data_IF_649197149859
#
_entry.id   IF_649197149859
#
_cell.length_a   1.000
_cell.length_b   1.000
_cell.length_c   1.000
_cell.angle_alpha   90.00
_cell.angle_beta   90.00
_cell.angle_gamma   90.00
#
_symmetry.space_group_name_H-M   'P 1'
#
loop_
_entity.id
_entity.type
_entity.pdbx_description
1 polymer ?
#
# COMPACT_ATOMS: atom_id res chain seq x y z
N UNK A 1 -40.06 -6.51 77.49
CA UNK A 1 -39.18 -5.86 77.99
C UNK A 1 -38.14 -6.22 76.32
N UNK A 2 -37.60 -5.05 75.94
CA UNK A 2 -36.77 -5.14 74.77
C UNK A 2 -36.25 -6.44 74.13
N UNK A 3 -36.73 -5.94 72.63
CA UNK A 3 -36.33 -6.45 71.20
C UNK A 3 -34.79 -5.77 70.88
N UNK A 4 -33.37 -6.53 71.00
CA UNK A 4 -32.45 -5.83 70.39
C UNK A 4 -32.66 -5.94 68.99
N UNK A 5 -32.57 -4.93 68.30
CA UNK A 5 -32.04 -4.45 66.64
C UNK A 5 -30.89 -4.85 66.64
N UNK A 6 -30.09 -5.72 65.89
CA UNK A 6 -28.92 -5.90 65.11
C UNK A 6 -29.28 -4.86 64.22
N UNK A 7 -28.32 -3.68 63.96
CA UNK A 7 -28.06 -3.16 62.94
C UNK A 7 -26.57 -3.16 62.04
N UNK A 8 -27.51 -3.50 60.59
CA UNK A 8 -26.35 -4.17 59.92
C UNK A 8 -26.00 -2.98 59.37
N UNK A 9 -24.32 -2.83 59.03
CA UNK A 9 -23.28 -1.64 59.20
C UNK A 9 -22.98 -1.48 57.63
N UNK A 10 -23.80 -0.90 56.74
CA UNK A 10 -23.34 -0.99 55.56
C UNK A 10 -21.65 -0.18 55.42
N UNK A 11 -20.86 -0.99 55.16
CA UNK A 11 -19.35 -0.01 54.94
C UNK A 11 -19.96 0.05 53.46
N UNK A 12 -20.39 1.64 52.70
CA UNK A 12 -20.02 2.19 51.76
C UNK A 12 -18.59 2.11 51.48
N UNK A 13 -17.74 1.05 50.56
CA UNK A 13 -16.63 1.11 49.84
C UNK A 13 -16.49 2.64 48.73
N UNK A 14 -16.22 3.56 49.19
CA UNK A 14 -15.74 4.73 48.18
C UNK A 14 -14.87 4.34 47.39
N UNK A 15 -15.05 3.63 46.01
CA UNK A 15 -14.31 3.50 45.05
C UNK A 15 -13.83 4.90 44.78
N UNK A 16 -12.22 5.33 45.28
CA UNK A 16 -11.27 6.70 44.69
C UNK A 16 -11.03 6.38 42.88
N UNK A 17 -12.06 6.55 42.17
CA UNK A 17 -11.79 6.72 40.81
C UNK A 17 -10.80 7.48 40.68
N UNK A 18 -9.49 7.46 41.02
CA UNK A 18 -8.14 8.62 40.45
C UNK A 18 -8.22 8.32 38.96
N UNK A 19 -8.87 9.37 38.29
CA UNK A 19 -8.64 9.59 37.30
C UNK A 19 -7.21 10.02 37.06
N UNK A 20 -6.58 9.43 36.28
CA UNK A 20 -5.20 9.07 35.37
C UNK A 20 -5.32 10.69 34.73
N UNK A 21 -4.86 11.86 35.44
CA UNK A 21 -4.85 12.84 34.25
C UNK A 21 -4.01 12.62 33.28
N UNK A 22 -4.84 12.85 32.31
CA UNK A 22 -4.26 12.87 31.12
C UNK A 22 -2.61 13.63 31.39
N UNK A 23 -1.23 12.87 31.55
CA UNK A 23 -0.47 14.72 30.83
C UNK A 23 -0.34 15.59 30.07
N UNK A 24 -0.23 16.85 30.25
CA UNK A 24 -0.22 17.58 29.11
C UNK A 24 0.44 17.20 27.70
N UNK A 25 0.24 17.62 26.67
CA UNK A 25 0.84 17.26 25.23
C UNK A 25 2.14 17.54 25.70
N UNK A 26 3.40 16.74 25.47
CA UNK A 26 4.68 17.18 25.58
C UNK A 26 5.05 17.81 24.51
N UNK A 27 5.80 18.66 24.59
CA UNK A 27 6.53 19.51 23.05
C UNK A 27 7.60 18.57 23.05
N UNK A 28 7.14 17.90 21.84
CA UNK A 28 8.08 16.55 21.55
C UNK A 28 8.52 17.39 20.77
N UNK A 29 10.10 17.50 20.26
CA UNK A 29 10.75 17.74 18.53
C UNK A 29 11.20 16.16 17.98
N UNK A 30 10.89 16.18 16.40
CA UNK A 30 11.28 15.02 15.66
C UNK A 30 12.44 14.17 16.16
N UNK A 31 12.74 13.18 16.94
CA UNK A 31 14.01 12.49 17.50
C UNK A 31 13.98 12.61 18.80
N UNK A 32 13.18 13.23 19.24
CA UNK A 32 12.84 12.86 21.06
C UNK A 32 12.31 11.59 21.30
N UNK A 33 12.96 10.91 22.59
CA UNK A 33 12.42 9.33 22.92
C UNK A 33 11.42 9.63 24.11
N UNK A 34 10.44 8.86 24.50
CA UNK A 34 10.09 9.23 25.59
C UNK A 34 10.28 8.36 26.96
N UNK A 35 9.91 8.77 28.18
CA UNK A 35 10.70 8.37 29.25
C UNK A 35 10.11 7.11 29.52
N UNK A 36 10.39 6.25 29.65
CA UNK A 36 9.95 4.41 30.02
C UNK A 36 9.06 4.25 30.62
N UNK A 37 8.88 5.06 31.73
CA UNK A 37 7.88 4.59 33.01
C UNK A 37 6.37 5.89 32.63
N UNK A 38 6.41 6.21 31.17
CA UNK A 38 5.58 7.15 30.01
C UNK A 38 4.68 6.33 29.91
N UNK A 39 3.18 6.52 29.39
CA UNK A 39 2.28 5.95 28.21
C UNK A 39 3.28 6.05 26.95
N UNK A 40 3.85 7.22 26.35
CA UNK A 40 4.05 7.46 25.50
C UNK A 40 5.34 6.78 25.51
N UNK A 41 6.21 6.41 26.37
CA UNK A 41 6.87 4.95 26.53
C UNK A 41 6.68 4.18 26.16
N UNK A 42 5.45 3.62 26.80
CA UNK A 42 4.73 2.02 26.11
C UNK A 42 4.52 2.20 24.18
N UNK A 43 4.08 3.11 24.11
CA UNK A 43 3.66 3.26 22.49
C UNK A 43 5.64 2.67 21.94
N UNK A 44 6.43 3.64 22.25
CA UNK A 44 7.97 3.11 21.75
C UNK A 44 8.07 1.79 22.21
N UNK A 45 7.97 1.51 23.14
CA UNK A 45 8.69 -0.11 22.80
C UNK A 45 7.57 -0.99 22.16
N UNK A 46 6.30 -0.71 21.96
CA UNK A 46 5.55 -1.72 20.89
C UNK A 46 5.79 -1.11 19.32
N UNK A 47 6.35 0.09 19.57
CA UNK A 47 6.73 0.27 18.00
C UNK A 47 8.29 -0.03 17.62
N UNK A 48 8.82 0.29 18.59
CA UNK A 48 10.16 -0.48 18.62
C UNK A 48 10.47 -2.46 18.30
N UNK A 49 9.66 -2.80 18.62
CA UNK A 49 9.40 -4.06 18.60
C UNK A 49 8.66 -4.38 17.28
N UNK A 50 7.82 -3.56 16.94
CA UNK A 50 7.09 -3.59 15.40
C UNK A 50 8.45 -3.39 14.29
N UNK A 51 9.33 -2.64 14.55
CA UNK A 51 10.46 -2.19 13.85
C UNK A 51 11.17 -3.76 13.65
N UNK A 52 11.88 -4.04 14.49
CA UNK A 52 12.98 -5.16 14.81
C UNK A 52 11.75 -6.47 14.61
N UNK A 53 10.59 -6.66 14.09
CA UNK A 53 10.10 -7.47 13.50
C UNK A 53 10.09 -7.35 12.05
N UNK A 54 9.64 -6.08 11.50
CA UNK A 54 9.89 -5.84 10.27
C UNK A 54 11.05 -5.98 9.66
N UNK A 55 12.68 -5.82 10.70
CA UNK A 55 13.32 -5.70 9.63
C UNK A 55 13.79 -7.27 9.55
N UNK A 56 13.22 -7.84 10.37
CA UNK A 56 13.24 -9.76 10.17
C UNK A 56 12.33 -9.88 8.88
N UNK A 57 11.45 -9.42 8.24
CA UNK A 57 10.22 -10.00 7.77
C UNK A 57 10.88 -10.35 6.05
N UNK A 58 10.15 -11.37 5.71
CA UNK A 58 10.62 -11.89 4.23
C UNK A 58 10.25 -10.53 3.36
N UNK A 59 9.05 -10.20 3.97
CA UNK A 59 8.37 -8.93 2.92
C UNK A 59 9.29 -7.47 2.55
N UNK A 60 10.36 -7.40 3.91
CA UNK A 60 10.99 -5.78 3.35
C UNK A 60 11.91 -6.17 2.18
N UNK A 61 11.86 -5.66 1.20
CA UNK A 61 12.26 -5.35 0.14
C UNK A 61 13.97 -4.95 0.09
N UNK A 62 14.99 -5.82 0.35
CA UNK A 62 16.33 -5.60 0.29
C UNK A 62 17.03 -4.84 -0.74
N UNK A 63 16.40 -4.37 -1.67
CA UNK A 63 16.86 -4.30 -3.27
C UNK A 63 17.96 -3.25 -2.66
N UNK A 64 19.37 -2.78 -2.85
CA UNK A 64 19.99 -1.50 -2.54
C UNK A 64 19.78 -0.29 -3.19
N UNK A 65 19.55 -0.60 -4.68
CA UNK A 65 18.95 0.59 -5.45
C UNK A 65 17.75 1.33 -5.44
N UNK A 66 17.01 0.43 -4.94
CA UNK A 66 15.25 0.89 -4.80
C UNK A 66 15.34 1.71 -3.45
N UNK A 67 15.84 0.90 -2.36
CA UNK A 67 15.97 1.67 -0.77
C UNK A 67 16.90 2.74 -0.99
N UNK A 68 17.96 2.53 -1.69
CA UNK A 68 18.53 3.98 -1.82
C UNK A 68 18.19 5.28 -2.27
N UNK A 69 17.41 4.93 -3.62
CA UNK A 69 16.32 6.00 -4.30
C UNK A 69 15.20 6.71 -3.43
N UNK A 70 14.42 5.84 -2.91
CA UNK A 70 13.68 5.72 -2.06
C UNK A 70 14.20 6.71 -0.47
N UNK A 71 14.95 6.54 -0.14
CA UNK A 71 15.61 7.14 1.16
C UNK A 71 15.94 8.28 0.45
N UNK A 72 16.65 8.63 -0.42
CA UNK A 72 16.94 10.04 -0.84
C UNK A 72 16.03 11.07 -1.46
N UNK A 73 15.07 10.41 -1.97
CA UNK A 73 14.09 11.20 -2.00
C UNK A 73 13.12 11.77 -0.28
N UNK A 74 13.09 10.71 0.11
CA UNK A 74 12.44 11.06 1.68
C UNK A 74 13.75 11.84 2.34
N UNK A 75 14.73 11.95 2.04
CA UNK A 75 15.76 12.90 2.52
C UNK A 75 15.40 14.83 2.11
N UNK A 76 15.52 14.61 0.80
CA UNK A 76 15.20 15.58 0.14
C UNK A 76 13.61 16.26 0.88
N UNK A 77 12.57 15.40 1.01
CA UNK A 77 11.43 15.88 1.32
C UNK A 77 11.65 16.25 3.21
N UNK A 78 12.15 15.44 3.78
CA UNK A 78 12.97 15.67 5.56
C UNK A 78 13.66 16.77 5.56
N UNK A 79 14.65 17.47 5.04
CA UNK A 79 15.65 18.79 4.97
C UNK A 79 16.68 17.59 6.56
N UNK A 80 16.23 18.45 7.19
CA UNK A 80 17.43 17.92 8.68
C UNK A 80 17.11 17.40 9.80
N UNK A 81 15.68 17.08 9.46
CA UNK A 81 14.89 15.71 10.46
C UNK A 81 15.25 14.25 9.39
N UNK A 82 15.99 14.18 7.96
CA UNK A 82 15.95 12.97 7.68
C UNK A 82 17.25 12.21 8.67
N UNK A 83 17.88 12.32 9.57
CA UNK A 83 18.41 11.85 10.33
C UNK A 83 17.69 10.95 11.28
N UNK A 84 16.65 11.71 11.73
CA UNK A 84 15.54 11.05 12.12
C UNK A 84 14.25 10.12 11.67
N UNK A 85 14.91 9.99 10.54
CA UNK A 85 14.02 8.52 9.92
C UNK A 85 14.42 7.82 9.15
N UNK A 86 14.09 6.43 9.33
CA UNK A 86 14.16 5.19 8.97
C UNK A 86 13.51 4.51 8.19
N UNK A 87 13.71 4.56 6.70
CA UNK A 87 12.85 3.91 5.57
C UNK A 87 13.15 2.37 5.29
N UNK A 88 11.50 2.17 5.29
CA UNK A 88 11.51 0.61 5.03
C UNK A 88 10.51 -0.10 4.29
N UNK A 89 10.97 -0.55 2.64
CA UNK A 89 9.90 -0.68 1.71
C UNK A 89 9.50 -2.30 2.43
N UNK A 90 7.89 -1.90 1.93
CA UNK A 90 7.36 -3.64 2.35
C UNK A 90 6.77 -3.96 1.03
N UNK A 91 6.82 -4.89 0.99
CA UNK A 91 6.07 -5.99 -0.41
C UNK A 91 4.68 -6.14 -0.12
N UNK A 92 4.02 -5.27 -0.42
CA UNK A 92 2.59 -5.04 0.20
C UNK A 92 1.85 -4.57 -0.87
N UNK A 93 0.93 -5.31 -2.11
CA UNK A 93 0.06 -5.14 -3.00
C UNK A 93 -0.97 -3.86 -2.90
N UNK A 94 -1.30 -2.82 -1.93
CA UNK A 94 -2.18 -1.92 -1.23
C UNK A 94 -1.34 -0.78 -1.08
N UNK A 95 -2.06 -0.12 -1.59
CA UNK A 95 -1.85 1.53 -1.73
C UNK A 95 -1.38 2.13 -0.18
N UNK A 96 -0.53 2.49 0.48
CA UNK A 96 -0.16 2.78 1.77
C UNK A 96 1.63 3.21 1.84
N UNK A 97 1.44 4.30 2.84
CA UNK A 97 2.55 5.14 2.92
C UNK A 97 2.42 4.84 4.62
N UNK A 98 3.08 4.92 5.73
CA UNK A 98 3.03 5.46 7.00
C UNK A 98 4.62 6.20 7.83
N UNK A 99 4.20 6.78 8.82
CA UNK A 99 5.32 7.44 9.81
C UNK A 99 4.69 7.18 10.92
N UNK A 100 5.48 6.26 11.25
CA UNK A 100 5.76 6.26 12.92
C UNK A 100 6.14 7.50 13.90
N UNK A 101 5.75 7.55 15.26
CA UNK A 101 5.95 8.67 16.21
C UNK A 101 7.60 8.77 16.47
N UNK A 102 8.08 7.03 16.36
CA UNK A 102 9.52 6.73 16.34
C UNK A 102 10.63 7.11 15.27
N UNK A 103 10.24 7.28 13.92
CA UNK A 103 10.82 8.05 12.95
C UNK A 103 10.68 6.90 12.22
N UNK A 104 9.82 5.52 12.12
CA UNK A 104 9.97 4.32 11.29
C UNK A 104 9.19 4.66 10.65
N UNK A 105 9.36 4.48 8.65
CA UNK A 105 8.66 5.06 7.87
C UNK A 105 8.29 3.93 7.13
N UNK A 106 7.32 3.21 6.65
CA UNK A 106 6.96 2.63 5.76
C UNK A 106 6.74 2.56 4.48
N UNK A 107 7.15 2.17 3.44
CA UNK A 107 6.48 2.67 2.05
C UNK A 107 6.12 0.91 1.64
N UNK A 108 4.95 0.84 1.03
CA UNK A 108 4.32 -0.33 0.52
C UNK A 108 4.35 -0.39 -0.80
N UNK A 109 4.38 -1.35 -1.47
CA UNK A 109 5.14 -1.44 -2.96
C UNK A 109 3.46 -0.93 -3.92
N UNK A 110 2.65 -1.17 -3.24
CA UNK A 110 1.35 -0.95 -3.77
C UNK A 110 1.30 0.76 -4.20
N UNK A 111 2.02 1.34 -2.69
CA UNK A 111 1.82 2.64 -3.77
C UNK A 111 3.13 3.30 -4.68
N UNK A 112 4.31 2.50 -4.87
CA UNK A 112 5.06 2.74 -5.50
C UNK A 112 4.55 2.02 -7.31
N UNK A 113 3.85 1.02 -6.87
CA UNK A 113 3.19 0.69 -8.38
C UNK A 113 1.89 1.60 -8.63
N UNK A 114 1.18 2.73 -8.00
CA UNK A 114 0.46 3.68 -8.19
C UNK A 114 0.38 4.44 -8.35
N UNK A 115 1.63 5.31 -8.12
CA UNK A 115 2.57 6.37 -8.51
C UNK A 115 3.33 6.30 -9.44
N UNK A 116 2.96 7.13 -10.12
CA UNK A 116 3.02 7.39 -11.86
C UNK A 116 4.66 8.68 -11.88
N UNK A 117 4.93 9.34 -10.71
CA UNK A 117 6.37 9.83 -10.77
C UNK A 117 6.88 10.28 -9.72
N UNK A 118 7.81 10.78 -9.79
CA UNK A 118 8.43 11.14 -8.39
C UNK A 118 7.89 12.35 -7.49
N UNK A 119 7.15 12.96 -8.28
CA UNK A 119 6.42 14.38 -7.40
C UNK A 119 5.20 13.34 -6.90
N UNK A 120 4.81 12.49 -7.54
CA UNK A 120 3.75 12.42 -7.09
C UNK A 120 3.96 11.07 -6.00
N UNK A 121 4.70 10.35 -6.34
CA UNK A 121 5.95 9.59 -4.71
C UNK A 121 6.17 11.02 -3.44
N UNK A 122 6.66 11.73 -4.00
CA UNK A 122 7.36 12.77 -3.44
C UNK A 122 6.03 13.17 -2.43
N UNK A 123 5.26 13.86 -3.08
CA UNK A 123 3.81 14.57 -2.19
C UNK A 123 3.65 13.30 -1.09
N UNK A 124 3.14 12.16 -1.22
CA UNK A 124 2.79 10.99 -0.22
C UNK A 124 3.99 11.02 0.78
N UNK A 125 5.06 10.83 0.30
CA UNK A 125 6.27 10.71 1.29
C UNK A 125 6.28 12.39 2.62
N UNK A 126 6.25 13.41 1.80
CA UNK A 126 6.15 15.02 2.01
C UNK A 126 4.73 14.98 3.26
N UNK A 127 3.57 14.34 2.48
CA UNK A 127 2.63 14.13 3.47
C UNK A 127 2.90 13.53 4.83
N UNK A 128 3.27 12.19 4.97
CA UNK A 128 3.66 11.49 5.44
C UNK A 128 4.47 12.10 6.68
N UNK A 129 5.53 13.38 6.58
CA UNK A 129 6.51 13.34 7.05
C UNK A 129 5.92 15.00 7.87
N UNK A 130 4.98 15.36 7.26
CA UNK A 130 3.76 16.27 7.72
C UNK A 130 3.51 15.73 9.26
N UNK A 131 2.73 14.60 8.90
CA UNK A 131 2.18 13.96 9.87
C UNK A 131 3.53 13.68 11.08
N UNK A 132 4.43 13.65 11.06
CA UNK A 132 5.66 13.05 12.25
C UNK A 132 5.95 14.68 12.60
N UNK A 133 6.52 15.42 11.47
CA UNK A 133 6.73 17.02 12.44
C UNK A 133 5.64 17.35 12.98
N UNK A 134 4.25 17.09 12.67
CA UNK A 134 3.16 17.67 13.39
C UNK A 134 2.40 16.70 14.72
N UNK A 135 3.33 15.71 14.97
CA UNK A 135 3.66 14.53 16.15
C UNK A 135 1.94 14.17 15.78
N UNK A 136 1.31 13.75 14.68
CA UNK A 136 0.03 13.96 14.76
C UNK A 136 -0.56 11.96 15.30
N UNK A 137 0.27 11.11 15.28
CA UNK A 137 0.27 10.11 15.64
C UNK A 137 0.08 9.69 17.07
N UNK A 138 1.05 10.69 18.01
CA UNK A 138 1.21 11.02 19.22
C UNK A 138 -0.12 11.69 19.61
N UNK A 139 -1.01 12.81 19.49
CA UNK A 139 -2.23 13.25 19.38
C UNK A 139 -2.99 12.43 19.58
N UNK A 140 -3.20 11.62 18.19
CA UNK A 140 -3.88 10.02 18.06
C UNK A 140 -3.83 9.43 19.22
N UNK A 141 -2.80 8.74 19.24
CA UNK A 141 -2.90 7.75 20.44
C UNK A 141 -3.23 8.22 21.88
N UNK A 142 -2.76 9.38 22.33
CA UNK A 142 -3.80 10.22 23.47
C UNK A 142 -4.75 10.29 23.58
N UNK A 143 -5.71 10.64 22.42
CA UNK A 143 -6.89 10.70 22.24
C UNK A 143 -7.41 9.09 22.66
N UNK A 144 -6.98 8.26 21.67
CA UNK A 144 -7.27 6.82 21.61
C UNK A 144 -6.89 5.86 23.54
N UNK A 145 -5.99 6.60 24.29
CA UNK A 145 -5.77 5.91 25.56
C UNK A 145 -6.79 6.32 25.98
N UNK A 146 -7.40 7.21 26.00
CA UNK A 146 -8.53 8.09 27.10
C UNK A 146 -9.75 6.64 27.12
N UNK A 147 -9.71 5.80 26.07
CA UNK A 147 -10.43 4.68 25.57
C UNK A 147 -10.27 3.12 26.11
N UNK A 148 -11.27 2.61 26.88
CA UNK A 148 -10.61 1.50 27.51
C UNK A 148 -9.71 -0.05 26.80
N UNK A 149 -9.90 0.76 25.29
CA UNK A 149 -8.45 -0.27 24.47
C UNK A 149 -7.29 0.02 24.46
N UNK A 150 -7.05 0.65 25.17
CA UNK A 150 -5.30 0.89 24.92
C UNK A 150 -4.51 0.20 24.56
N UNK A 151 -4.12 -1.22 25.89
CA UNK A 151 -3.27 -1.97 25.80
C UNK A 151 -3.36 -2.57 24.76
N UNK A 152 -4.62 -3.50 24.56
CA UNK A 152 -4.97 -4.11 23.60
C UNK A 152 -4.19 -3.83 22.40
N UNK A 153 -4.59 -2.53 21.93
CA UNK A 153 -3.85 -1.64 20.58
C UNK A 153 -1.97 -1.93 20.52
N UNK A 154 -1.45 -1.30 21.83
CA UNK A 154 -0.14 -2.02 21.75
C UNK A 154 -0.16 -3.02 21.71
N UNK A 155 -0.49 -4.09 22.40
CA UNK A 155 -0.25 -5.35 22.02
C UNK A 155 -0.34 -6.25 21.09
N UNK A 156 -1.10 -5.39 19.94
CA UNK A 156 -1.25 -5.76 18.39
C UNK A 156 0.06 -5.07 17.94
N UNK A 157 0.19 -4.17 18.33
CA UNK A 157 1.07 -3.07 17.55
C UNK A 157 2.68 -4.03 17.80
N UNK A 158 3.06 -4.11 18.89
CA UNK A 158 3.89 -5.22 19.38
C UNK A 158 4.11 -6.37 19.01
N UNK A 159 2.79 -7.25 18.60
CA UNK A 159 2.96 -8.67 18.73
C UNK A 159 3.12 -9.18 17.52
N UNK A 160 3.17 -8.24 16.45
CA UNK A 160 2.98 -8.92 15.07
C UNK A 160 4.05 -8.37 13.96
N UNK A 161 5.00 -9.33 13.35
CA UNK A 161 5.57 -9.17 12.10
C UNK A 161 5.06 -8.72 11.50
N UNK A 162 5.17 -8.53 10.15
CA UNK A 162 4.78 -8.61 9.13
C UNK A 162 4.85 -10.27 8.13
N UNK A 163 4.58 -11.16 9.18
CA UNK A 163 4.83 -12.61 8.27
C UNK A 163 4.24 -12.77 6.89
N UNK A 164 5.33 -13.49 6.36
CA UNK A 164 4.67 -14.45 4.87
C UNK A 164 3.79 -15.28 5.04
N UNK A 165 3.55 -15.85 6.48
CA UNK A 165 2.88 -16.82 6.19
C UNK A 165 1.38 -16.59 6.03
N UNK A 166 0.51 -15.87 5.76
CA UNK A 166 -0.74 -15.84 5.39
C UNK A 166 -1.05 -15.72 4.07
N UNK A 167 -1.02 -16.34 3.00
CA UNK A 167 -1.68 -16.38 1.66
C UNK A 167 -2.98 -15.58 1.93
N UNK A 168 -3.43 -14.59 1.20
CA UNK A 168 -4.68 -14.17 1.27
C UNK A 168 -5.16 -13.38 2.79
N UNK A 169 -4.51 -13.96 3.84
CA UNK A 169 -5.03 -13.13 4.59
C UNK A 169 -4.32 -11.88 5.96
N UNK A 170 -4.55 -10.61 4.82
CA UNK A 170 -3.80 -9.84 4.68
C UNK A 170 -4.67 -9.63 6.68
N UNK A 171 -3.52 -9.14 7.77
CA UNK A 171 -4.07 -9.72 8.73
C UNK A 171 -5.00 -7.85 9.62
N UNK A 172 -6.44 -8.89 9.16
CA UNK A 172 -7.16 -7.11 9.17
C UNK A 172 -7.30 -6.88 10.92
N UNK A 173 -7.03 -7.57 11.62
CA UNK A 173 -6.36 -6.93 13.14
C UNK A 173 -5.29 -5.86 13.47
N UNK A 174 -3.85 -6.60 12.37
CA UNK A 174 -3.00 -5.42 12.58
C UNK A 174 -3.55 -4.16 11.51
N UNK A 175 -3.61 -4.28 10.70
CA UNK A 175 -4.62 -3.42 10.04
C UNK A 175 -5.50 -2.33 10.42
N UNK A 176 -6.33 -2.73 11.21
CA UNK A 176 -7.38 -2.27 12.16
C UNK A 176 -6.69 -1.32 12.91
N UNK A 177 -5.64 -2.19 13.91
CA UNK A 177 -4.99 -1.09 14.92
C UNK A 177 -3.77 -0.22 14.32
N UNK A 178 -3.83 -0.53 12.97
CA UNK A 178 -2.54 0.81 12.28
C UNK A 178 -3.56 1.91 12.10
N UNK A 179 -4.72 1.74 11.46
CA UNK A 179 -5.56 2.33 11.07
C UNK A 179 -6.35 3.42 12.15
N UNK A 180 -6.35 2.39 13.50
CA UNK A 180 -6.73 3.81 14.38
C UNK A 180 -5.73 4.49 15.52
N UNK A 181 -4.27 4.08 14.93
CA UNK A 181 -3.50 5.08 15.39
C UNK A 181 -3.33 5.66 14.13
N UNK A 182 -3.53 5.75 13.58
CA UNK A 182 -2.94 6.41 12.26
C UNK A 182 -4.66 7.41 11.19
N UNK A 183 -5.25 7.25 11.70
CA UNK A 183 -6.77 7.93 11.84
C UNK A 183 -6.38 9.18 12.01
N UNK A 184 -6.40 10.60 11.43
CA UNK A 184 -6.16 11.67 11.81
C UNK A 184 -7.23 12.58 11.54
N UNK A 185 -7.44 13.69 12.59
CA UNK A 185 -8.43 14.82 12.14
C UNK A 185 -8.50 15.76 10.99
N UNK A 186 -9.47 16.13 9.79
CA UNK A 186 -9.20 16.87 9.09
C UNK A 186 -7.92 17.82 9.19
N UNK A 187 -8.14 18.74 10.14
CA UNK A 187 -6.84 19.93 10.57
C UNK A 187 -5.09 19.30 10.51
N UNK A 188 -5.19 17.94 10.94
CA UNK A 188 -3.93 17.12 10.41
C UNK A 188 -4.02 16.71 9.71
N UNK A 189 -4.56 16.40 8.67
CA UNK A 189 -4.78 16.21 7.05
C UNK A 189 -3.90 17.10 6.34
N UNK A 190 -4.91 18.52 6.52
CA UNK A 190 -4.70 19.76 5.86
C UNK A 190 -3.22 20.34 5.98
N UNK A 191 -2.90 20.09 7.38
CA UNK A 191 -1.18 20.52 7.57
C UNK A 191 -0.30 19.67 7.01
N UNK A 192 -0.82 18.24 7.01
CA UNK A 192 -0.09 17.20 5.65
C UNK A 192 0.14 17.43 4.95
N UNK A 193 -0.96 17.75 3.97
CA UNK A 193 -1.04 17.98 2.79
C UNK A 193 -0.19 19.35 2.85
N UNK A 194 -0.62 20.41 3.25
CA UNK A 194 0.05 21.48 3.04
C UNK A 194 2.07 21.39 3.08
N UNK A 195 2.21 20.71 4.10
CA UNK A 195 3.82 20.22 4.16
C UNK A 195 4.13 19.84 3.21
N UNK A 196 3.48 18.90 2.03
CA UNK A 196 3.72 17.38 1.02
C UNK A 196 3.71 18.65 0.08
N UNK A 197 2.79 19.62 -0.21
CA UNK A 197 2.85 20.58 -1.67
C UNK A 197 4.26 21.72 -1.55
N UNK A 198 4.18 22.51 0.01
CA UNK A 198 5.16 23.00 -0.01
C UNK A 198 6.76 22.30 -0.10
N UNK A 199 6.97 21.55 0.69
CA UNK A 199 8.24 20.84 0.18
C UNK A 199 8.40 20.31 -1.22
N UNK A 200 7.06 19.87 -2.18
CA UNK A 200 7.22 19.42 -3.11
C UNK A 200 7.37 20.98 -4.19
N UNK A 201 7.36 22.21 -4.06
CA UNK A 201 7.25 23.17 -4.73
C UNK A 201 8.38 24.03 -4.34
N UNK A 202 9.13 23.73 -3.24
CA UNK A 202 10.51 23.83 -2.91
C UNK A 202 11.58 22.78 -3.46
N UNK A 203 11.18 22.04 -3.97
CA UNK A 203 11.88 21.13 -4.91
C UNK A 203 11.86 21.11 -6.14
N UNK A 204 11.20 21.69 -6.95
CA UNK A 204 10.60 21.85 -8.28
C UNK A 204 10.15 21.27 -8.90
N UNK A 205 9.46 20.43 -7.87
CA UNK A 205 8.06 19.19 -8.44
C UNK A 205 6.53 19.86 -8.67
N UNK A 206 5.79 19.56 -9.65
CA UNK A 206 4.63 19.93 -9.77
C UNK A 206 3.93 19.45 -8.50
N UNK A 207 3.28 20.94 -7.90
CA UNK A 207 2.30 20.32 -6.89
C UNK A 207 1.11 19.83 -7.19
N UNK A 208 0.80 19.77 -8.67
CA UNK A 208 -0.56 19.49 -8.80
C UNK A 208 -0.64 17.42 -9.17
N UNK A 209 0.43 17.43 -8.49
CA UNK A 209 0.48 15.49 -9.16
C UNK A 209 0.31 15.25 -7.59
N UNK A 210 -0.15 16.02 -6.32
CA UNK A 210 -0.60 15.42 -5.09
C UNK A 210 -2.39 14.97 -5.51
N UNK A 211 -3.01 15.78 -6.08
CA UNK A 211 -4.24 15.72 -6.11
C UNK A 211 -4.94 15.04 -7.55
N UNK A 212 -4.04 15.17 -8.51
CA UNK A 212 -3.68 13.86 -9.33
C UNK A 212 -3.71 12.24 -8.76
N UNK A 213 -2.70 12.15 -8.08
CA UNK A 213 -2.65 11.00 -7.64
C UNK A 213 -4.09 10.29 -6.49
N UNK A 214 -4.13 11.17 -5.91
CA UNK A 214 -5.85 11.13 -5.28
C UNK A 214 -6.77 10.65 -5.79
N UNK A 215 -7.18 11.89 -7.02
CA UNK A 215 -8.19 11.42 -7.83
C UNK A 215 -8.30 10.17 -8.52
N UNK A 216 -6.81 9.78 -8.84
CA UNK A 216 -6.58 8.32 -9.08
C UNK A 216 -7.26 7.21 -8.39
N UNK A 217 -6.63 7.19 -7.34
CA UNK A 217 -6.83 6.31 -5.62
C UNK A 217 -8.39 6.59 -5.80
N UNK A 218 -9.03 7.89 -5.75
CA UNK A 218 -10.62 7.19 -5.52
C UNK A 218 -11.22 6.71 -6.58
N UNK A 219 -10.76 7.28 -8.47
CA UNK A 219 -11.37 5.80 -9.26
C UNK A 219 -10.95 4.09 -9.00
N UNK A 220 -10.01 3.97 -8.54
CA UNK A 220 -9.51 2.81 -8.07
C UNK A 220 -10.74 2.36 -6.48
N UNK A 221 -10.63 3.16 -5.98
CA UNK A 221 -11.91 3.33 -4.53
C UNK A 221 -13.09 2.95 -5.00
N UNK A 222 -13.91 3.43 -6.26
CA UNK A 222 -14.90 3.67 -6.11
C UNK A 222 -15.68 2.69 -7.47
N UNK A 223 -14.35 1.68 -8.03
CA UNK A 223 -14.43 0.33 -8.65
C UNK A 223 -14.03 -0.90 -7.69
N UNK A 224 -13.56 -0.43 -6.64
CA UNK A 224 -13.50 -1.71 -5.08
C UNK A 224 -14.55 -2.83 -5.29
N UNK A 225 -14.41 -4.23 -5.17
CA UNK A 225 -15.55 -4.70 -5.05
C UNK A 225 -15.13 -4.24 -3.30
N UNK A 226 -16.21 -3.98 -2.92
CA UNK A 226 -16.63 -3.31 -1.10
C UNK A 226 -16.18 -4.82 -0.31
N UNK A 227 -16.21 -5.89 -0.86
CA UNK A 227 -15.86 -6.86 0.25
C UNK A 227 -14.55 -7.20 0.72
N UNK A 228 -13.67 -5.86 -0.19
CA UNK A 228 -11.98 -6.02 0.02
C UNK A 228 -11.61 -5.27 0.78
N UNK A 229 -10.74 -5.50 1.60
CA UNK A 229 -10.20 -4.28 2.53
C UNK A 229 -9.78 -3.26 1.64
N UNK A 230 -10.22 -1.62 2.36
CA UNK A 230 -9.59 -0.15 1.40
C UNK A 230 -8.27 0.03 2.37
N UNK A 231 -7.01 -0.19 1.78
CA UNK A 231 -6.09 0.57 2.71
C UNK A 231 -5.49 2.21 3.20
N UNK A 232 -5.40 2.77 2.37
CA UNK A 232 -5.48 4.27 2.45
C UNK A 232 -6.69 4.82 2.99
N UNK A 233 -7.58 4.86 2.84
CA UNK A 233 -8.86 4.99 2.93
C UNK A 233 -9.71 4.66 4.64
N UNK A 234 -8.93 3.67 5.17
CA UNK A 234 -8.62 3.08 6.13
C UNK A 234 -8.24 4.10 7.42
N UNK A 235 -7.25 5.02 6.75
CA UNK A 235 -6.39 5.85 7.59
C UNK A 235 -6.07 7.29 7.18
N UNK A 236 -6.90 7.63 5.79
CA UNK A 236 -7.06 8.76 5.28
C UNK A 236 -8.34 8.88 4.59
N UNK A 237 -9.53 9.25 5.02
CA UNK A 237 -10.69 9.13 4.55
C UNK A 237 -10.75 9.54 2.96
N UNK A 238 -11.74 8.80 1.88
CA UNK A 238 -11.67 9.00 0.83
C UNK A 238 -13.23 10.48 0.90
N UNK A 239 -12.88 11.25 0.20
CA UNK A 239 -14.17 12.12 0.32
C UNK A 239 -13.55 12.95 -0.95
N UNK A 240 -14.36 13.39 -1.72
CA UNK A 240 -14.66 14.39 -2.61
C UNK A 240 -14.39 15.72 -2.45
N UNK A 241 -14.65 16.04 -0.82
CA UNK A 241 -14.47 17.47 -0.16
C UNK A 241 -12.55 18.02 0.16
N UNK A 242 -12.11 16.06 0.08
CA UNK A 242 -10.56 16.16 0.52
C UNK A 242 -10.07 16.19 -1.45
N UNK A 243 -10.49 15.70 -1.61
CA UNK A 243 -9.97 16.18 -3.38
C UNK A 243 -9.78 17.98 -4.04
N UNK A 244 -11.23 18.23 -4.06
CA UNK A 244 -11.36 19.60 -3.55
C UNK A 244 -10.57 20.45 -3.04
N UNK A 245 -10.06 20.23 -1.94
CA UNK A 245 -9.50 21.44 -0.60
C UNK A 245 -7.94 20.72 -1.48
N UNK A 246 -7.16 19.94 -2.12
CA UNK A 246 -6.22 19.58 -2.47
C UNK A 246 -5.85 20.49 -3.77
N UNK A 247 -6.63 20.40 -4.69
CA UNK A 247 -6.40 20.55 -5.70
C UNK A 247 -6.54 22.42 -5.38
N UNK A 248 -7.65 23.00 -4.67
CA UNK A 248 -7.14 24.83 -4.38
C UNK A 248 -5.97 25.00 -4.08
N UNK A 249 -5.70 24.31 -3.03
CA UNK A 249 -4.23 24.17 -2.37
C UNK A 249 -2.97 24.25 -2.58
N UNK A 250 -3.18 22.99 -4.11
CA UNK A 250 -1.97 22.90 -5.18
C UNK A 250 -1.98 24.42 -5.94
N UNK A 251 -3.41 24.99 -6.31
CA UNK A 251 -3.83 26.17 -7.14
C UNK A 251 -3.32 27.16 -6.16
N UNK A 252 -3.38 27.21 -5.32
CA UNK A 252 -2.72 28.86 -4.20
C UNK A 252 -1.23 28.91 -4.41
N UNK A 253 -0.51 27.67 -4.64
CA UNK A 253 1.13 28.12 -4.40
C UNK A 253 1.67 28.40 -5.83
N UNK A 254 2.62 29.10 -5.56
CA UNK A 254 3.75 29.34 -6.45
C UNK A 254 3.69 28.55 -7.74
N UNK A 255 3.03 28.90 -9.17
CA UNK A 255 3.52 28.23 -10.29
C UNK A 255 5.04 28.21 -10.26
N UNK A 256 5.92 27.21 -9.44
CA UNK A 256 7.48 27.38 -9.49
C UNK A 256 7.78 25.41 -9.98
N UNK A 257 7.00 24.97 -9.89
CA UNK A 257 7.41 22.95 -10.19
C UNK A 257 6.39 22.88 -11.22
N UNK A 258 7.53 22.15 -12.65
CA UNK A 258 7.00 21.27 -13.45
C UNK A 258 7.84 20.31 -13.79
N UNK A 259 8.45 19.62 -12.68
CA UNK A 259 9.54 18.55 -12.77
C UNK A 259 8.37 17.68 -12.42
N UNK A 260 8.49 16.40 -12.93
CA UNK A 260 7.64 15.19 -12.47
C UNK A 260 8.77 14.29 -11.77
N UNK A 261 10.21 14.06 -12.36
CA UNK A 261 10.80 13.27 -12.08
C UNK A 261 10.78 12.00 -12.52
N UNK A 262 10.05 11.74 -13.54
CA UNK A 262 9.54 10.47 -14.45
C UNK A 262 10.52 9.83 -14.37
N UNK A 263 11.79 9.53 -15.10
CA UNK A 263 12.89 9.32 -15.85
C UNK A 263 13.46 8.18 -14.52
N UNK A 264 13.73 9.04 -13.74
CA UNK A 264 14.33 8.63 -12.51
C UNK A 264 13.70 7.24 -11.80
N UNK A 265 12.18 8.34 -11.53
CA UNK A 265 10.91 6.82 -11.05
C UNK A 265 10.71 5.94 -11.89
N UNK A 266 10.95 5.88 -13.37
CA UNK A 266 10.60 4.89 -13.78
C UNK A 266 11.95 3.99 -14.10
N UNK A 267 12.54 4.08 -13.68
CA UNK A 267 14.23 3.21 -13.89
C UNK A 267 14.13 2.87 -12.23
N UNK A 268 14.18 3.26 -11.45
CA UNK A 268 13.94 2.67 -10.10
C UNK A 268 12.71 1.77 -9.85
N UNK A 269 11.68 1.64 -10.37
CA UNK A 269 10.35 1.02 -10.26
C UNK A 269 10.48 -0.40 -11.51
N UNK A 270 10.96 -0.20 -12.55
CA UNK A 270 11.05 -0.56 -13.67
C UNK A 270 11.36 -2.33 -13.46
N UNK A 271 12.28 -2.60 -12.81
CA UNK A 271 13.25 -4.07 -12.30
C UNK A 271 11.36 -4.80 -11.14
N UNK A 272 10.76 -4.33 -10.87
CA UNK A 272 9.54 -4.65 -10.39
C UNK A 272 8.31 -5.11 -10.57
N UNK A 273 7.87 -4.36 -11.61
CA UNK A 273 6.95 -3.66 -12.39
C UNK A 273 6.32 -5.32 -12.28
N UNK A 274 6.78 -6.42 -13.03
CA UNK A 274 6.50 -8.07 -13.10
C UNK A 274 5.86 -8.25 -11.81
N UNK A 275 6.70 -8.22 -10.33
CA UNK A 275 6.35 -9.18 -9.56
C UNK A 275 5.11 -8.32 -9.08
N UNK A 276 5.34 -6.54 -8.80
CA UNK A 276 4.36 -6.05 -8.19
C UNK A 276 2.71 -6.31 -9.39
N UNK A 277 2.97 -6.15 -9.80
CA UNK A 277 1.56 -6.32 -11.23
C UNK A 277 1.01 -7.86 -10.89
N UNK A 278 1.76 -8.91 -10.44
CA UNK A 278 1.70 -10.36 -10.13
C UNK A 278 1.01 -10.47 -8.56
N UNK A 279 1.41 -9.62 -7.95
CA UNK A 279 0.94 -9.19 -6.57
C UNK A 279 -0.27 -8.72 -6.07
N UNK A 280 -0.46 -7.83 -6.87
CA UNK A 280 -2.16 -6.85 -7.60
C UNK A 280 -3.03 -7.91 -7.87
N UNK A 281 -2.83 -8.14 -8.87
CA UNK A 281 -3.69 -9.41 -9.76
C UNK A 281 -3.93 -10.65 -8.26
N UNK A 282 -3.01 -10.95 -7.85
CA UNK A 282 -3.12 -11.76 -6.37
C UNK A 282 -4.21 -11.42 -5.41
N UNK A 283 -4.32 -9.99 -5.52
CA UNK A 283 -5.31 -9.56 -4.30
C UNK A 283 -6.88 -10.15 -4.94
N UNK A 284 -6.98 -10.36 -6.09
CA UNK A 284 -8.34 -10.91 -6.47
C UNK A 284 -8.86 -9.60 -6.62
N UNK A 285 -8.59 -8.45 -6.07
CA UNK A 285 -9.47 -6.97 -6.22
C UNK A 285 -9.86 -6.64 -8.05
N UNK A 286 -10.39 -7.71 -8.68
CA UNK A 286 -10.21 -7.97 -10.18
C UNK A 286 -10.83 -6.18 -10.43
N UNK A 287 -11.87 -5.54 -10.50
CA UNK A 287 -12.42 -4.37 -11.30
C UNK A 287 -11.56 -3.03 -11.01
N UNK A 288 -11.12 -2.82 -9.29
CA UNK A 288 -10.16 -2.20 -9.03
C UNK A 288 -8.75 -2.20 -9.75
N UNK A 289 -8.12 -3.25 -9.99
CA UNK A 289 -7.14 -3.46 -10.51
C UNK A 289 -7.10 -3.29 -12.26
N UNK A 290 -8.19 -3.42 -12.81
CA UNK A 290 -8.28 -2.78 -14.25
C UNK A 290 -8.30 -1.27 -14.53
N UNK A 291 -9.10 -0.88 -13.34
CA UNK A 291 -9.09 0.87 -13.57
C UNK A 291 -7.13 1.18 -13.21
N UNK A 292 -6.46 0.63 -12.58
CA UNK A 292 -5.24 0.83 -11.95
C UNK A 292 -4.09 0.45 -14.17
N UNK A 293 -4.82 -0.59 -14.60
CA UNK A 293 -4.00 -0.93 -15.74
C UNK A 293 -4.74 0.05 -16.47
N UNK A 294 -6.00 0.65 -16.75
CA UNK A 294 -6.30 1.08 -17.78
C UNK A 294 -5.53 2.62 -17.57
N UNK A 295 -5.15 3.09 -16.57
CA UNK A 295 -4.52 4.12 -16.13
C UNK A 295 -2.94 4.17 -16.25
N UNK A 296 -2.32 3.23 -16.13
CA UNK A 296 -0.91 3.23 -16.55
C UNK A 296 -0.55 2.61 -17.98
N UNK A 297 -2.01 1.89 -18.43
CA UNK A 297 -1.60 1.86 -20.05
C UNK A 297 -1.46 3.31 -20.70
N UNK A 298 -2.60 4.22 -20.20
CA UNK A 298 -3.10 5.67 -20.99
C UNK A 298 -1.97 6.69 -20.51
N UNK A 299 -0.75 6.16 -19.44
CA UNK A 299 0.38 6.79 -19.20
C UNK A 299 1.44 7.09 -20.66
N UNK A 300 1.58 8.26 -20.73
CA UNK A 300 2.86 8.39 -21.45
C UNK A 300 4.16 8.47 -21.27
N UNK A 301 4.61 7.79 -22.16
CA UNK A 301 6.30 6.92 -21.81
C UNK A 301 6.11 5.98 -20.70
N UNK A 302 4.88 5.29 -20.66
CA UNK A 302 5.22 4.03 -20.13
C UNK A 302 5.58 2.66 -20.63
N UNK A 303 7.00 2.44 -19.95
CA UNK A 303 7.94 1.13 -20.77
C UNK A 303 7.76 0.21 -21.20
N UNK A 304 7.00 -0.82 -20.71
CA UNK A 304 5.88 -2.16 -21.18
C UNK A 304 4.65 -2.23 -21.40
N UNK A 305 3.94 -1.43 -22.69
CA UNK A 305 2.68 -1.68 -22.92
C UNK A 305 2.18 -3.11 -23.12
N UNK A 306 3.15 -4.06 -23.40
CA UNK A 306 2.87 -5.66 -23.07
C UNK A 306 2.21 -6.17 -22.33
N UNK A 307 3.90 -5.34 -20.76
CA UNK A 307 3.51 -5.66 -19.75
C UNK A 307 1.65 -6.34 -19.24
N UNK A 308 1.20 -4.50 -19.19
CA UNK A 308 -0.28 -4.24 -18.65
C UNK A 308 -1.22 -5.27 -19.71
N UNK A 309 -1.09 -5.23 -20.84
CA UNK A 309 -1.79 -6.04 -21.38
C UNK A 309 -1.91 -7.89 -20.67
N UNK A 310 -0.67 -8.33 -20.85
CA UNK A 310 -0.52 -9.40 -20.27
C UNK A 310 -0.91 -9.64 -19.14
N UNK A 311 -0.93 -8.95 -18.27
CA UNK A 311 -1.56 -9.08 -16.55
C UNK A 311 -3.26 -8.24 -17.08
N UNK A 312 -3.26 -7.71 -17.81
CA UNK A 312 -4.87 -7.61 -17.99
C UNK A 312 -5.51 -8.70 -18.47
N UNK A 313 -4.83 -9.88 -19.29
CA UNK A 313 -5.36 -10.80 -19.32
C UNK A 313 -5.28 -12.41 -18.24
N UNK A 314 -4.22 -11.61 -17.29
CA UNK A 314 -3.88 -12.82 -16.05
C UNK A 314 -5.52 -12.21 -15.27
N UNK A 315 -5.66 -11.05 -15.44
CA UNK A 315 -7.37 -10.74 -14.67
C UNK A 315 -7.94 -11.11 -15.43
N UNK A 316 -8.34 -11.36 -16.32
CA UNK A 316 -9.71 -11.95 -17.02
C UNK A 316 -9.51 -13.74 -16.35
N UNK A 317 -8.19 -13.90 -17.01
CA UNK A 317 -8.17 -15.77 -16.75
C UNK A 317 -8.43 -16.22 -15.26
N UNK A 318 -8.18 -15.20 -14.21
CA UNK A 318 -8.16 -15.59 -12.77
C UNK A 318 -9.80 -15.00 -12.21
N UNK A 319 -10.59 -13.86 -12.94
CA UNK A 319 -11.95 -13.78 -12.30
C UNK A 319 -12.81 -14.52 -13.27
N UNK A 320 -12.53 -14.88 -14.31
CA UNK A 320 -13.46 -15.99 -15.02
C UNK A 320 -15.21 -15.69 -14.67
N UNK A 321 -15.40 -14.15 -15.08
CA UNK A 321 -16.53 -13.93 -15.17
C UNK A 321 -17.20 -14.63 -16.86
N UNK A 322 -18.82 -14.58 -17.38
CA UNK A 322 -19.21 -14.67 -18.70
C UNK A 322 -18.10 -14.08 -19.39
N UNK A 323 -17.61 -14.60 -20.44
CA UNK A 323 -17.26 -13.57 -21.68
C UNK A 323 -15.36 -13.60 -21.38
N UNK A 324 -15.01 -13.78 -20.14
CA UNK A 324 -13.32 -13.57 -19.64
C UNK A 324 -12.52 -14.30 -20.32
N UNK A 325 -12.97 -15.73 -20.50
CA UNK A 325 -12.05 -16.47 -21.28
C UNK A 325 -11.40 -16.29 -22.69
N UNK A 326 -12.35 -15.32 -23.53
CA UNK A 326 -12.31 -14.53 -24.48
C UNK A 326 -11.68 -13.37 -24.23
N UNK A 327 -12.03 -12.85 -23.49
CA UNK A 327 -11.49 -11.48 -23.18
C UNK A 327 -9.58 -11.23 -22.66
N UNK A 328 -9.70 -12.23 -21.95
CA UNK A 328 -7.82 -13.30 -21.87
C UNK A 328 -7.46 -13.18 -22.90
N UNK A 329 -8.10 -14.05 -23.94
CA UNK A 329 -7.47 -14.58 -24.97
C UNK A 329 -6.64 -13.09 -25.76
N UNK A 330 -7.99 -12.43 -25.96
CA UNK A 330 -7.38 -10.74 -26.97
C UNK A 330 -6.55 -10.40 -26.12
N UNK A 331 -6.50 -10.11 -24.66
CA UNK A 331 -5.56 -9.66 -24.08
C UNK A 331 -4.36 -9.84 -24.32
N UNK A 332 -3.97 -11.28 -24.38
CA UNK A 332 -2.57 -12.03 -24.29
C UNK A 332 -2.21 -11.42 -25.89
N UNK A 333 -3.19 -11.75 -27.17
CA UNK A 333 -2.91 -11.28 -28.45
C UNK A 333 -2.41 -9.90 -28.49
N UNK A 334 -3.32 -9.09 -28.05
CA UNK A 334 -2.63 -7.50 -27.47
C UNK A 334 -1.59 -7.16 -26.99
N UNK A 335 -1.32 -8.53 -26.05
CA UNK A 335 0.61 -8.20 -25.26
C UNK A 335 1.29 -8.50 -26.74
N UNK A 336 1.03 -9.28 -27.35
CA UNK A 336 1.99 -10.13 -27.83
C UNK A 336 2.22 -8.93 -29.56
N UNK A 337 1.50 -8.30 -29.49
CA UNK A 337 1.63 -6.79 -30.32
C UNK A 337 2.55 -6.06 -30.11
N UNK A 338 2.76 -5.88 -28.75
CA UNK A 338 3.50 -4.94 -27.74
C UNK A 338 4.88 -5.04 -27.35
N UNK A 339 5.71 -4.08 -27.23
CA UNK A 339 6.94 -4.52 -26.60
C UNK A 339 6.59 -4.51 -25.42
N UNK A 340 7.45 -5.31 -24.70
CA UNK A 340 7.84 -5.86 -23.18
C UNK A 340 6.81 -6.88 -22.81
N UNK A 341 6.13 -7.47 -23.74
CA UNK A 341 5.35 -8.61 -23.10
C UNK A 341 6.30 -9.99 -22.29
N UNK A 342 5.79 -10.63 -21.60
CA UNK A 342 6.36 -11.54 -21.36
C UNK A 342 6.67 -13.06 -21.98
N UNK A 343 7.96 -13.47 -22.09
CA UNK A 343 7.70 -14.81 -22.91
C UNK A 343 7.06 -16.08 -22.98
N UNK A 344 6.61 -15.84 -21.56
CA UNK A 344 5.14 -16.48 -20.84
C UNK A 344 3.81 -16.21 -21.66
N UNK A 345 3.34 -15.11 -22.20
CA UNK A 345 2.38 -14.85 -22.50
C UNK A 345 2.04 -16.00 -23.68
N UNK A 346 2.94 -16.31 -24.33
CA UNK A 346 2.33 -17.50 -25.69
C UNK A 346 2.23 -18.92 -24.91
N UNK A 347 2.23 -19.59 -23.45
CA UNK A 347 2.11 -20.26 -23.21
C UNK A 347 0.67 -19.78 -22.30
N UNK A 348 0.74 -18.76 -21.83
CA UNK A 348 -0.70 -18.51 -21.28
C UNK A 348 -1.82 -18.33 -21.80
N UNK A 349 -1.34 -17.88 -23.56
CA UNK A 349 -2.15 -17.89 -24.47
C UNK A 349 -2.81 -19.49 -24.45
N UNK A 350 -1.97 -20.13 -24.70
CA UNK A 350 -2.06 -21.53 -24.79
C UNK A 350 -3.12 -22.36 -23.91
N UNK A 351 -2.58 -21.61 -22.95
CA UNK A 351 -3.51 -22.58 -21.62
C UNK A 351 -5.16 -21.98 -22.42
N UNK A 352 -5.14 -20.58 -22.33
CA UNK A 352 -6.47 -19.80 -22.52
C UNK A 352 -7.12 -20.71 -23.40
N UNK A 353 -6.67 -20.87 -24.84
CA UNK A 353 -7.28 -21.33 -25.93
C UNK A 353 -7.53 -23.00 -25.86
N UNK A 354 -6.78 -23.71 -24.93
CA UNK A 354 -7.45 -24.67 -24.34
C UNK A 354 -8.48 -24.97 -23.38
N UNK A 355 -8.94 -23.92 -23.06
CA UNK A 355 -10.22 -23.65 -21.70
C UNK A 355 -11.44 -23.39 -22.74
N UNK A 356 -11.29 -22.62 -23.86
CA UNK A 356 -12.40 -23.04 -24.75
C UNK A 356 -12.22 -23.77 -26.16
N UNK A 357 -11.77 -25.05 -25.78
CA UNK A 357 -11.49 -26.21 -26.68
C UNK A 357 -10.90 -25.54 -27.85
N UNK A 358 -10.23 -24.79 -28.34
CA UNK A 358 -9.40 -24.62 -29.58
C UNK A 358 -7.64 -25.61 -29.84
N UNK A 359 -8.05 -26.19 -30.00
CA UNK A 359 -6.86 -27.52 -29.69
C UNK A 359 -5.55 -26.87 -30.89
N UNK A 360 -6.00 -25.75 -32.15
CA UNK A 360 -5.77 -25.93 -33.01
C UNK A 360 -4.32 -24.59 -32.48
N UNK A 361 -5.35 -23.92 -31.98
CA UNK A 361 -4.74 -22.33 -31.82
C UNK A 361 -3.84 -22.56 -30.35
N UNK A 362 -3.95 -23.44 -29.50
CA UNK A 362 -3.33 -24.07 -28.39
C UNK A 362 -2.05 -24.93 -29.09
N UNK A 363 -2.12 -25.72 -29.50
CA UNK A 363 -0.73 -26.32 -30.08
C UNK A 363 -0.09 -25.21 -30.56
N UNK A 364 -0.19 -24.60 -31.49
CA UNK A 364 0.60 -23.27 -31.83
C UNK A 364 0.91 -22.61 -30.93
N UNK A 365 0.22 -22.12 -30.16
CA UNK A 365 0.93 -21.13 -29.37
C UNK A 365 1.83 -21.72 -28.34
N UNK A 366 1.48 -22.74 -28.24
CA UNK A 366 2.32 -23.72 -26.91
C UNK A 366 3.69 -24.27 -27.95
N UNK A 367 3.58 -24.43 -29.26
CA UNK A 367 4.79 -24.81 -30.21
C UNK A 367 5.85 -23.44 -30.14
N UNK A 368 5.39 -21.83 -30.69
CA UNK A 368 5.50 -20.90 -30.45
C UNK A 368 6.42 -20.43 -28.64
N UNK A 369 5.50 -20.89 -28.31
CA UNK A 369 6.51 -20.52 -26.70
C UNK A 369 7.73 -21.47 -26.46
N UNK A 370 7.65 -22.92 -27.14
CA UNK A 370 8.76 -23.59 -27.24
C UNK A 370 9.96 -23.27 -28.43
N UNK A 371 9.48 -22.73 -29.15
CA UNK A 371 10.93 -21.88 -29.53
C UNK A 371 11.26 -20.40 -29.11
N UNK A 372 10.83 -19.85 -28.50
CA UNK A 372 11.12 -18.74 -27.95
C UNK A 372 11.91 -18.85 -26.50
N UNK A 373 11.50 -20.39 -26.23
CA UNK A 373 12.23 -20.75 -24.51
C UNK A 373 12.27 -22.56 -24.91
N UNK A 374 13.40 -22.88 -25.69
CA UNK A 374 13.59 -24.72 -25.58
C UNK A 374 13.94 -25.14 -24.56
N UNK A 375 14.32 -24.41 -23.80
CA UNK A 375 14.95 -24.75 -22.66
C UNK A 375 13.91 -25.03 -20.94
N UNK A 376 12.72 -24.49 -21.38
CA UNK A 376 11.96 -23.79 -20.77
C UNK A 376 11.65 -25.60 -19.51
N UNK A 377 11.48 -24.79 -18.17
CA UNK A 377 11.64 -26.22 -17.34
C UNK A 377 9.68 -26.55 -17.50
N UNK A 378 9.05 -26.33 -17.79
CA UNK A 378 7.92 -26.30 -18.18
C UNK A 378 7.79 -27.37 -19.36
N UNK A 379 8.55 -27.41 -19.79
CA UNK A 379 8.29 -27.97 -21.57
C UNK A 379 7.91 -29.67 -21.53
N UNK A 380 8.17 -30.74 -20.88
CA UNK A 380 7.78 -31.52 -20.97
C UNK A 380 6.23 -31.36 -20.83
N UNK A 381 5.64 -30.88 -19.19
CA UNK A 381 4.34 -30.47 -19.52
C UNK A 381 3.56 -29.77 -20.54
N UNK A 382 4.27 -29.01 -21.78
CA UNK A 382 4.19 -27.95 -22.40
C UNK A 382 3.69 -29.49 -23.71
N UNK A 383 4.84 -29.91 -24.24
CA UNK A 383 4.52 -31.28 -24.72
C UNK A 383 3.85 -32.50 -24.65
N UNK A 384 3.32 -32.58 -23.82
CA UNK A 384 2.29 -33.30 -23.29
C UNK A 384 1.04 -32.87 -23.30
N UNK A 385 0.80 -31.78 -23.07
CA UNK A 385 -0.34 -31.20 -23.19
C UNK A 385 -0.71 -31.06 -24.38
N UNK A 386 -0.23 -30.77 -25.00
CA UNK A 386 -0.29 -30.29 -27.20
C UNK A 386 -0.84 -32.07 -27.70
N UNK A 387 -0.11 -33.24 -27.12
CA UNK A 387 -0.79 -34.52 -27.17
C UNK A 387 -2.07 -34.57 -26.92
N UNK A 388 -2.81 -34.04 -25.84
CA UNK A 388 -3.62 -34.37 -25.23
C UNK A 388 -4.93 -33.78 -25.79
N UNK A 389 -6.16 -34.06 -25.82
CA UNK A 389 -6.98 -33.43 -26.24
C UNK A 389 -7.21 -32.40 -25.25
N UNK A 390 -7.88 -31.07 -25.71
CA UNK A 390 -8.08 -29.68 -25.31
C UNK A 390 -9.42 -29.74 -24.36
N UNK A 391 -8.94 -30.49 -23.27
CA UNK A 391 -10.34 -30.51 -22.49
C UNK A 391 -10.23 -29.34 -21.38
N UNK A 392 -11.37 -28.65 -20.87
CA UNK A 392 -11.06 -27.53 -20.11
C UNK A 392 -10.31 -28.22 -18.58
N UNK A 393 -9.20 -27.56 -18.28
CA UNK A 393 -8.61 -27.95 -16.92
C UNK A 393 -9.52 -27.97 -15.85
N UNK A 394 -9.69 -28.98 -15.29
CA UNK A 394 -10.66 -29.07 -14.09
C UNK A 394 -9.16 -28.56 -13.18
N UNK A 395 -9.50 -27.64 -12.27
CA UNK A 395 -8.37 -27.17 -11.38
C UNK A 395 -8.35 -28.06 -10.18
#
# INVERSE_FOLDING_TARGET
MSRLRRGCLVMLAVVVLAGCASAPLRDMSPGDTPAENTDEGGLWDALEESERALQKSPLLIRDPALNQYVQQLVCRYAGDYCKDIRVYIVRRPYFNASMAPNGMMQVWTGALLRAENEAQLGFVLGHEIGHFLGQHSIKQWRRTKNTANALSLLQLIAARSPSASAGDAFDVALLAAYATLFKYSRDHERESDLHGFERSVALGYDPSQGWKLWQALLAEENARDRHKPSSIFATHPATDERLTTLRLEAESLPAHGSELGSESYETAMRPFLTTWLADEVQRRNYPQTLVLLDRLANRDGFPNPGLLAYFRGEVFRKRRAPGDDKRAIDAYLAALDLPGHPTVTLRDLGYAYRRIQDQTAANQAFADYLHTRPDADDRALIEHLMKEPARALED
#
